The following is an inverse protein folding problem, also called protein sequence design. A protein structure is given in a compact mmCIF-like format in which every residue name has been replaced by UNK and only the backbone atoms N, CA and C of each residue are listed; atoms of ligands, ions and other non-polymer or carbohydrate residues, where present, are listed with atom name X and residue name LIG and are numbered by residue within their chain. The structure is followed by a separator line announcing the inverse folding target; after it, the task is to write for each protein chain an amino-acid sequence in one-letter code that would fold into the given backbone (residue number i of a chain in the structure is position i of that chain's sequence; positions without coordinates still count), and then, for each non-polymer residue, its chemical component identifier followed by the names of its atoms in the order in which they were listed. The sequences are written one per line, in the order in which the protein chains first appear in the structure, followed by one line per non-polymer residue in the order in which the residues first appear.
data_IF_375117115554
#
_entry.id   IF_375117115554
#
_cell.length_a   1.000
_cell.length_b   1.000
_cell.length_c   1.000
_cell.angle_alpha   90.00
_cell.angle_beta   90.00
_cell.angle_gamma   90.00
#
_symmetry.space_group_name_H-M   'P 1'
#
loop_
_entity.id
_entity.type
_entity.pdbx_description
1 polymer ?
#
# COMPACT_ATOMS: atom_id res chain seq x y z
N UNK A 1 -1.96 -8.20 -70.53
CA UNK A 1 -1.43 -7.78 -69.89
C UNK A 1 -2.05 -7.15 -68.44
N UNK A 2 -2.32 -8.00 -67.55
CA UNK A 2 -3.62 -7.81 -66.05
C UNK A 2 -2.75 -8.05 -64.98
N UNK A 3 -2.95 -6.45 -64.35
CA UNK A 3 -1.94 -6.75 -63.11
C UNK A 3 -3.14 -6.63 -62.04
N UNK A 4 -3.08 -7.81 -61.17
CA UNK A 4 -3.92 -7.84 -60.12
C UNK A 4 -2.85 -7.37 -58.95
N UNK A 5 -3.92 -6.59 -58.07
CA UNK A 5 -3.64 -5.69 -56.83
C UNK A 5 -3.93 -6.94 -55.73
N UNK A 6 -3.48 -7.23 -55.08
CA UNK A 6 -3.65 -8.12 -54.20
C UNK A 6 -3.38 -7.25 -52.44
N UNK A 7 -4.89 -6.97 -52.04
CA UNK A 7 -5.33 -6.25 -50.46
C UNK A 7 -5.20 -6.99 -49.84
N UNK A 8 -4.07 -6.94 -48.80
CA UNK A 8 -3.79 -7.44 -47.74
C UNK A 8 -4.53 -6.49 -46.51
N UNK A 9 -5.86 -7.06 -46.15
CA UNK A 9 -6.05 -6.78 -44.91
C UNK A 9 -5.67 -6.60 -44.06
N UNK A 10 -4.96 -6.12 -43.27
CA UNK A 10 -4.11 -5.99 -41.87
C UNK A 10 -5.01 -5.49 -40.72
N UNK A 11 -5.66 -7.11 -40.19
CA UNK A 11 -6.63 -6.65 -39.40
C UNK A 11 -5.43 -6.43 -37.81
N UNK A 12 -5.45 -5.00 -37.45
CA UNK A 12 -4.95 -4.19 -36.54
C UNK A 12 -6.26 -5.37 -35.67
N UNK A 13 -5.82 -6.31 -34.48
CA UNK A 13 -5.97 -6.61 -33.40
C UNK A 13 -5.73 -5.27 -31.79
N UNK A 14 -6.52 -4.46 -31.76
CA UNK A 14 -5.96 -3.19 -31.11
C UNK A 14 -6.34 -4.10 -29.58
N UNK A 15 -5.30 -4.26 -29.14
CA UNK A 15 -5.76 -5.33 -27.54
C UNK A 15 -5.89 -4.00 -26.62
N UNK A 16 -7.29 -4.45 -25.84
CA UNK A 16 -7.40 -3.24 -24.57
C UNK A 16 -6.06 -3.31 -23.53
N UNK A 17 -5.18 -2.10 -23.82
CA UNK A 17 -4.09 -1.79 -22.66
C UNK A 17 -5.10 -1.70 -21.53
N UNK A 18 -4.79 -2.44 -20.86
CA UNK A 18 -5.22 -2.64 -19.30
C UNK A 18 -4.16 -2.05 -18.45
N UNK A 19 -3.82 -0.57 -19.03
CA UNK A 19 -3.41 0.34 -18.19
C UNK A 19 -4.53 0.74 -17.24
N UNK A 20 -4.55 0.86 -15.94
CA UNK A 20 -3.38 0.52 -14.65
C UNK A 20 -4.17 -0.59 -14.05
N UNK A 21 -4.17 -1.35 -13.50
CA UNK A 21 -4.46 -2.15 -12.36
C UNK A 21 -4.12 -1.52 -10.57
N UNK A 22 -3.99 -0.32 -11.01
CA UNK A 22 -4.10 0.79 -9.92
C UNK A 22 -4.84 0.77 -8.77
N UNK A 23 -4.57 1.34 -7.39
CA UNK A 23 -4.72 0.79 -6.18
C UNK A 23 -6.26 2.22 -5.80
N UNK A 24 -6.82 2.87 -7.30
CA UNK A 24 -7.65 3.44 -7.28
C UNK A 24 -6.71 4.98 -7.32
N UNK A 25 -7.22 6.53 -7.05
CA UNK A 25 -6.69 7.64 -6.81
C UNK A 25 -6.21 7.82 -5.61
N UNK A 26 -5.31 7.23 -4.85
CA UNK A 26 -4.36 7.22 -4.29
C UNK A 26 -3.80 8.47 -3.64
N UNK A 27 -3.92 9.29 -4.06
CA UNK A 27 -3.41 10.66 -4.05
C UNK A 27 -4.69 11.06 -3.21
N UNK A 28 -6.01 10.80 -3.21
CA UNK A 28 -7.12 11.64 -2.81
C UNK A 28 -7.13 11.29 -1.49
N UNK A 29 -6.04 10.44 -0.53
CA UNK A 29 -6.14 10.13 0.83
C UNK A 29 -5.02 10.69 1.60
N UNK A 30 -4.35 11.56 0.93
CA UNK A 30 -3.10 12.35 1.39
C UNK A 30 -3.64 13.31 2.41
N UNK A 31 -3.61 13.64 3.23
CA UNK A 31 -3.50 14.30 4.38
C UNK A 31 -5.38 13.96 5.40
N UNK A 32 -5.58 12.92 4.43
CA UNK A 32 -6.99 12.45 5.05
C UNK A 32 -6.66 11.17 6.47
N UNK A 33 -7.27 10.86 7.19
CA UNK A 33 -7.77 9.61 7.98
C UNK A 33 -7.72 8.60 7.17
N UNK A 34 -6.98 7.12 7.24
CA UNK A 34 -7.67 5.86 6.61
C UNK A 34 -8.91 5.49 6.66
N UNK A 35 -9.15 5.61 7.94
CA UNK A 35 -10.80 5.68 8.61
C UNK A 35 -11.79 6.56 8.06
N UNK A 36 -11.30 7.75 7.33
CA UNK A 36 -12.60 8.80 6.82
C UNK A 36 -12.90 7.52 5.80
N UNK A 37 -14.10 7.93 4.81
CA UNK A 37 -14.98 7.36 3.83
C UNK A 37 -14.97 8.59 2.82
N UNK A 38 -13.75 8.06 1.90
CA UNK A 38 -13.29 8.26 0.67
C UNK A 38 -13.45 7.55 -0.45
N UNK A 39 -13.86 8.43 -1.83
CA UNK A 39 -13.99 7.81 -3.02
C UNK A 39 -15.13 7.52 -3.39
N UNK A 40 -15.37 6.29 -4.43
CA UNK A 40 -16.35 5.52 -4.97
C UNK A 40 -16.97 4.94 -3.68
N UNK A 41 -18.40 4.51 -3.60
CA UNK A 41 -19.11 3.89 -2.31
C UNK A 41 -18.71 4.38 -1.21
N UNK A 42 -18.07 5.53 -0.23
CA UNK A 42 -17.11 5.83 0.69
C UNK A 42 -16.68 4.77 1.68
N UNK A 43 -15.96 4.10 0.68
CA UNK A 43 -15.05 2.88 1.48
C UNK A 43 -13.70 3.61 2.55
N UNK A 44 -13.37 2.77 3.35
CA UNK A 44 -12.15 3.28 4.41
C UNK A 44 -10.94 2.83 3.36
N UNK A 45 -9.79 3.21 3.59
CA UNK A 45 -8.87 3.46 2.81
C UNK A 45 -8.10 1.47 2.49
N UNK A 46 -8.17 1.24 3.71
CA UNK A 46 -7.88 -0.87 3.65
C UNK A 46 -9.37 -1.43 3.27
N UNK A 47 -10.07 -0.17 2.98
CA UNK A 47 -11.46 -1.02 2.51
C UNK A 47 -11.39 -1.14 0.95
N UNK A 48 -10.78 -0.66 0.30
CA UNK A 48 -10.62 -0.34 -0.97
C UNK A 48 -10.51 -1.84 -1.83
N UNK A 49 -11.34 -1.69 -2.71
CA UNK A 49 -11.07 -3.65 -2.68
C UNK A 49 -9.67 -4.62 -2.68
N UNK A 50 -9.18 -3.60 -3.55
CA UNK A 50 -7.56 -4.01 -4.57
C UNK A 50 -6.56 -4.35 -3.48
N UNK A 51 -6.91 -3.33 -2.51
CA UNK A 51 -5.95 -2.90 -1.10
C UNK A 51 -6.20 -4.02 -0.62
N UNK A 52 -7.53 -4.39 0.23
CA UNK A 52 -8.21 -5.29 1.03
C UNK A 52 -7.78 -6.56 0.60
N UNK A 53 -8.23 -6.85 -0.88
CA UNK A 53 -7.26 -8.17 -1.25
C UNK A 53 -5.94 -8.40 -1.67
N UNK A 54 -5.04 -7.43 -1.54
CA UNK A 54 -3.60 -7.83 -1.53
C UNK A 54 -3.61 -7.98 -0.03
N UNK A 55 -3.62 -7.29 0.84
CA UNK A 55 -2.95 -7.51 2.18
C UNK A 55 -3.63 -8.82 2.56
N UNK A 56 -4.73 -9.35 2.40
CA UNK A 56 -5.30 -10.87 2.55
C UNK A 56 -4.11 -11.61 2.06
N UNK A 57 -3.63 -11.28 0.58
CA UNK A 57 -2.60 -11.91 -0.18
C UNK A 57 -1.60 -12.07 0.65
N UNK A 58 -0.49 -11.17 1.05
CA UNK A 58 0.37 -11.01 1.74
C UNK A 58 0.66 -11.35 3.36
N UNK A 59 -0.57 -11.46 4.14
CA UNK A 59 -0.15 -11.12 5.13
C UNK A 59 -0.66 -12.75 5.88
N UNK A 60 -0.05 -13.24 6.36
CA UNK A 60 -0.31 -14.31 7.44
C UNK A 60 -2.50 -13.90 7.90
N UNK A 61 -3.22 -14.92 8.14
CA UNK A 61 -4.33 -14.76 8.52
C UNK A 61 -4.43 -13.99 9.51
N UNK A 62 -3.85 -14.18 11.07
CA UNK A 62 -3.69 -13.81 12.12
C UNK A 62 -3.44 -12.04 11.77
N UNK A 63 -2.36 -11.93 11.15
CA UNK A 63 -1.57 -10.41 10.93
C UNK A 63 -2.83 -9.36 10.34
N UNK A 64 -3.76 -10.10 9.51
CA UNK A 64 -4.59 -9.81 8.80
C UNK A 64 -5.58 -9.23 9.70
N UNK A 65 -6.51 -10.04 10.88
CA UNK A 65 -7.45 -9.82 11.36
C UNK A 65 -6.59 -8.93 12.85
N UNK A 66 -5.18 -8.94 12.67
CA UNK A 66 -5.10 -7.66 13.66
C UNK A 66 -4.98 -6.34 13.43
N UNK A 67 -4.92 -6.59 11.78
CA UNK A 67 -4.78 -4.63 11.23
C UNK A 67 -6.61 -4.41 11.31
N UNK A 68 -7.02 -5.00 11.56
CA UNK A 68 -8.70 -4.58 11.77
C UNK A 68 -9.26 -4.88 13.00
N UNK A 69 -8.47 -5.84 14.39
CA UNK A 69 -8.97 -6.03 15.14
C UNK A 69 -8.27 -4.86 16.50
N UNK A 70 -6.46 -4.62 16.45
CA UNK A 70 -6.05 -4.17 16.94
C UNK A 70 -5.32 -3.29 17.03
N UNK A 71 -4.53 -2.79 15.36
CA UNK A 71 -4.51 -1.37 15.09
C UNK A 71 -5.85 -0.70 14.43
N UNK A 72 -6.10 0.48 16.04
CA UNK A 72 -7.40 1.32 15.58
C UNK A 72 -7.20 2.92 15.86
N UNK A 73 -5.61 3.23 16.47
CA UNK A 73 -5.71 4.59 15.83
C UNK A 73 -4.05 4.62 14.94
N UNK A 74 -4.94 6.12 13.96
CA UNK A 74 -3.72 5.99 12.49
C UNK A 74 -4.01 7.84 12.94
N UNK A 75 -2.49 7.53 11.62
CA UNK A 75 -2.46 9.22 11.58
C UNK A 75 -2.49 9.22 10.21
N UNK A 76 -2.77 10.93 9.91
CA UNK A 76 -3.25 11.18 8.51
C UNK A 76 -1.88 10.58 7.36
N UNK A 77 -2.55 10.16 6.24
CA UNK A 77 -2.13 9.45 5.34
C UNK A 77 -0.96 10.43 4.87
N UNK A 78 0.32 9.83 4.84
CA UNK A 78 1.57 10.96 4.47
C UNK A 78 1.91 10.51 3.05
N UNK A 79 2.72 10.95 2.27
CA UNK A 79 3.37 10.79 0.90
C UNK A 79 4.70 11.08 1.04
N UNK A 80 5.66 9.81 0.15
CA UNK A 80 7.13 10.08 0.11
C UNK A 80 7.27 8.94 -0.98
N UNK A 81 7.68 10.90 -2.03
CA UNK A 81 7.60 10.61 -3.56
C UNK A 81 6.36 9.93 -3.78
N UNK A 82 6.17 8.93 -4.55
CA UNK A 82 5.04 8.47 -5.30
C UNK A 82 4.30 7.11 -4.48
N UNK A 83 5.49 7.05 -3.21
CA UNK A 83 4.23 6.25 -2.32
C UNK A 83 3.18 6.97 -1.12
N UNK A 84 2.84 6.30 -0.65
CA UNK A 84 1.57 6.81 0.52
C UNK A 84 1.89 5.90 1.51
N UNK A 85 1.94 6.47 2.82
CA UNK A 85 2.52 5.74 3.65
C UNK A 85 0.98 6.10 5.25
N UNK A 86 0.58 4.72 5.36
CA UNK A 86 -0.40 4.79 6.46
C UNK A 86 0.22 4.12 7.88
N UNK A 87 0.42 4.86 8.90
CA UNK A 87 0.86 4.35 10.58
C UNK A 87 -0.46 3.86 11.13
N UNK A 88 -0.64 2.95 11.67
CA UNK A 88 -1.57 2.59 12.42
C UNK A 88 -1.15 1.98 14.21
N UNK A 89 -1.24 2.18 15.05
CA UNK A 89 -0.72 1.60 16.48
C UNK A 89 -2.37 0.87 17.18
N UNK A 90 -1.79 0.48 18.29
CA UNK A 90 -2.64 -0.22 18.89
C UNK A 90 -3.42 1.28 20.13
N UNK A 91 -4.61 0.84 20.30
CA UNK A 91 -4.85 1.76 21.08
C UNK A 91 -4.36 1.95 22.42
N UNK A 92 -4.15 3.03 23.12
CA UNK A 92 -3.46 3.52 24.40
C UNK A 92 -2.02 3.19 24.52
N UNK A 93 -1.42 2.49 23.58
CA UNK A 93 0.13 1.51 23.15
C UNK A 93 0.91 1.99 22.15
N UNK A 94 0.83 3.23 21.59
CA UNK A 94 1.53 3.71 20.18
C UNK A 94 2.95 3.48 20.22
N UNK A 95 3.37 3.41 21.38
CA UNK A 95 4.79 3.45 21.83
C UNK A 95 5.10 2.10 21.26
N UNK A 96 5.02 1.11 21.91
CA UNK A 96 5.39 -0.41 21.93
C UNK A 96 4.51 -1.49 20.66
N UNK A 97 3.35 -1.15 20.30
CA UNK A 97 3.16 -1.82 18.52
C UNK A 97 2.36 -0.93 17.65
N UNK A 98 3.44 -1.28 16.91
CA UNK A 98 2.85 -0.41 15.59
C UNK A 98 2.81 -1.10 14.05
N UNK A 99 2.07 -0.62 13.26
CA UNK A 99 2.17 -0.83 11.92
C UNK A 99 2.20 0.44 10.93
N UNK A 100 3.36 0.09 9.92
CA UNK A 100 3.39 1.11 8.61
C UNK A 100 2.46 0.05 7.47
N UNK A 101 2.22 0.97 6.74
CA UNK A 101 1.20 0.46 5.53
C UNK A 101 1.93 1.15 4.55
N UNK A 102 2.67 0.69 3.58
CA UNK A 102 3.30 1.53 2.47
C UNK A 102 2.78 0.91 1.06
N UNK A 103 2.05 2.14 0.21
CA UNK A 103 1.37 1.90 -1.12
C UNK A 103 2.22 2.36 -2.00
N UNK A 104 2.61 1.57 -3.44
CA UNK A 104 3.42 2.79 -4.53
C UNK A 104 2.29 2.71 -5.23
N UNK A 105 1.90 4.24 -5.67
CA UNK A 105 0.99 4.87 -6.52
C UNK A 105 1.26 4.30 -7.82
N UNK A 106 2.49 3.56 -8.47
CA UNK A 106 2.50 3.71 -9.52
C UNK A 106 2.78 1.84 -10.27
N UNK A 107 2.91 1.16 -9.20
CA UNK A 107 3.47 -0.40 -9.79
C UNK A 107 2.71 -1.39 -8.96
N UNK A 108 1.31 -0.71 -8.11
CA UNK A 108 0.19 -1.46 -7.84
C UNK A 108 1.21 -2.19 -6.45
N UNK A 109 2.64 -2.17 -6.18
CA UNK A 109 3.05 -2.94 -4.93
C UNK A 109 2.62 -2.35 -3.58
N UNK A 110 2.49 -3.23 -2.05
CA UNK A 110 2.38 -3.30 -1.02
C UNK A 110 3.14 -3.08 -0.37
N UNK A 111 3.53 -2.89 1.18
CA UNK A 111 4.68 -3.39 2.03
C UNK A 111 3.73 -3.09 3.50
N UNK A 112 3.80 -3.94 4.24
CA UNK A 112 3.34 -3.44 5.84
C UNK A 112 4.58 -4.36 6.95
N UNK A 113 4.77 -3.18 7.79
CA UNK A 113 5.37 -3.46 8.66
C UNK A 113 5.08 -3.38 9.89
N UNK A 114 4.97 -4.25 10.69
CA UNK A 114 4.98 -4.75 12.03
C UNK A 114 6.05 -4.45 13.05
N UNK A 115 6.39 -3.18 13.66
CA UNK A 115 6.97 -2.62 14.92
C UNK A 115 6.54 -3.16 16.21
N UNK A 116 7.22 -3.78 16.99
CA UNK A 116 7.28 -4.46 18.16
C UNK A 116 8.51 -3.60 19.12
N UNK A 117 7.96 -3.04 20.18
CA UNK A 117 9.29 -2.19 20.78
C UNK A 117 9.42 -2.50 22.53
N UNK A 118 10.05 -2.95 22.69
CA UNK A 118 10.38 -3.33 24.42
C UNK A 118 11.59 -2.65 24.86
N UNK A 119 11.30 -1.63 25.70
CA UNK A 119 12.08 -0.79 26.06
C UNK A 119 12.78 -0.24 25.16
N UNK A 120 14.22 -0.48 25.11
CA UNK A 120 15.13 0.19 23.67
C UNK A 120 15.22 -0.88 22.25
N UNK A 121 14.56 -1.77 22.95
CA UNK A 121 14.91 -2.94 21.70
C UNK A 121 13.37 -3.04 21.06
N UNK A 122 13.94 -2.48 19.43
CA UNK A 122 12.66 -2.67 18.35
C UNK A 122 13.03 -3.38 17.18
N UNK A 123 11.91 -4.72 17.38
CA UNK A 123 11.88 -5.62 16.02
C UNK A 123 10.90 -5.30 15.25
N UNK A 124 11.18 -5.81 13.76
CA UNK A 124 10.54 -5.13 12.73
C UNK A 124 10.12 -6.56 12.05
N UNK A 125 8.77 -6.64 11.07
CA UNK A 125 7.97 -7.77 10.73
C UNK A 125 7.35 -7.25 9.35
N UNK A 126 8.66 -7.12 8.38
CA UNK A 126 8.02 -7.21 6.78
C UNK A 126 7.46 -8.01 6.25
N UNK A 127 6.68 -7.77 5.83
CA UNK A 127 5.29 -8.35 4.02
C UNK A 127 5.10 -7.63 2.98
N UNK A 128 5.10 -7.84 2.12
CA UNK A 128 5.13 -7.42 0.57
C UNK A 128 4.65 -7.82 -0.19
N UNK A 129 4.37 -7.21 -1.21
CA UNK A 129 3.94 -8.40 -2.90
C UNK A 129 5.46 -8.36 -3.33
N UNK A 130 6.50 -7.67 -3.23
CA UNK A 130 7.64 -8.00 -3.64
C UNK A 130 8.73 -7.48 -2.37
N UNK A 131 9.96 -7.55 -2.30
CA UNK A 131 10.78 -7.68 -1.03
C UNK A 131 11.00 -6.29 -0.40
N UNK A 132 10.98 -5.85 0.51
CA UNK A 132 11.25 -5.05 1.49
C UNK A 132 12.87 -4.03 1.04
N UNK A 133 13.72 -4.68 0.45
CA UNK A 133 14.82 -3.80 -0.28
C UNK A 133 14.94 -3.41 -1.17
N UNK A 134 13.51 -3.67 -1.92
CA UNK A 134 13.05 -2.83 -3.25
C UNK A 134 12.32 -1.80 -2.91
N UNK A 135 11.94 -1.11 -1.96
CA UNK A 135 11.67 0.10 -1.03
C UNK A 135 12.99 0.98 -1.49
N UNK A 136 12.97 2.34 -2.31
CA UNK A 136 13.73 3.14 -2.08
C UNK A 136 14.36 3.84 -0.47
N UNK A 137 15.34 3.76 -0.27
CA UNK A 137 16.02 4.39 0.87
C UNK A 137 15.09 5.24 1.57
N UNK A 138 14.91 6.59 1.05
CA UNK A 138 13.99 7.77 1.42
C UNK A 138 12.76 6.83 2.02
N UNK A 139 12.24 5.96 1.56
CA UNK A 139 10.81 5.45 2.33
C UNK A 139 11.29 4.58 3.17
N UNK A 140 12.12 3.93 3.36
CA UNK A 140 12.79 2.83 4.13
C UNK A 140 12.83 3.78 5.47
N UNK A 141 13.48 4.88 5.57
CA UNK A 141 14.25 5.94 6.43
C UNK A 141 12.54 6.52 6.99
N UNK A 142 11.98 6.99 6.00
CA UNK A 142 10.27 7.68 6.44
C UNK A 142 10.24 6.48 7.25
N UNK A 143 9.63 5.09 7.16
CA UNK A 143 8.97 4.51 7.79
C UNK A 143 9.52 3.95 8.75
N UNK A 144 11.18 3.94 8.79
CA UNK A 144 12.01 3.84 10.01
C UNK A 144 11.77 5.23 10.95
N UNK A 145 12.08 6.30 10.69
CA UNK A 145 12.06 7.29 11.07
C UNK A 145 10.87 7.46 12.77
N UNK A 146 9.21 7.27 11.95
CA UNK A 146 8.23 7.36 13.03
C UNK A 146 8.30 6.39 13.83
N UNK A 147 9.09 5.36 13.73
CA UNK A 147 9.10 4.44 14.83
C UNK A 147 10.03 4.08 16.27
N UNK A 148 11.40 5.04 15.70
CA UNK A 148 12.14 5.45 16.89
C UNK A 148 11.91 5.49 17.94
N UNK A 149 12.33 5.22 19.22
CA UNK A 149 12.09 5.70 20.35
C UNK A 149 12.55 7.21 20.59
N UNK A 150 11.99 7.92 21.35
CA UNK A 150 12.37 9.36 21.34
C UNK A 150 13.50 8.77 22.24
N UNK A 151 14.67 9.69 21.85
CA UNK A 151 15.74 9.20 22.97
C UNK A 151 15.91 10.70 23.98
#
# INVERSE_FOLDING_TARGET
MIRGIVISAFILCAMPAMAATGWGSLSNWIGHYPDEKLGPAGAQLLGVPAIHSTLRHVLPAADFQALSNRYKLADQVSQVGHYILVDYCTAHDCGASNVTIVLDQTSANLWVAFFDSKGSSVSTRWYGTVDYADLPANVQNAVIAVHRPAN
#
